data_IF_658607618823
#
_entry.id   IF_658607618823
#
_cell.length_a   1.000
_cell.length_b   1.000
_cell.length_c   1.000
_cell.angle_alpha   90.00
_cell.angle_beta   90.00
_cell.angle_gamma   90.00
#
_symmetry.space_group_name_H-M   'P 1'
#
loop_
_entity.id
_entity.type
_entity.pdbx_description
1 polymer ?
#
# COMPACT_ATOMS: atom_id res chain seq x y z
N UNK A 1 18.04 12.39 2.63
CA UNK A 1 17.64 11.53 3.47
C UNK A 1 17.00 9.81 2.66
N UNK A 2 17.53 8.95 3.54
CA UNK A 2 17.21 7.59 2.79
C UNK A 2 15.86 7.12 3.18
N UNK A 3 15.07 7.10 1.88
CA UNK A 3 13.72 7.01 1.41
C UNK A 3 13.42 5.60 1.53
N UNK A 4 12.30 5.66 2.75
CA UNK A 4 11.73 4.17 2.73
C UNK A 4 11.55 3.70 1.56
N UNK A 5 11.35 2.15 1.50
CA UNK A 5 10.82 0.84 1.11
C UNK A 5 9.65 0.43 1.51
N UNK A 6 9.03 -0.09 0.23
CA UNK A 6 7.46 -0.96 0.80
C UNK A 6 7.95 -1.76 1.86
N UNK A 7 6.90 -2.01 2.89
CA UNK A 7 7.08 -2.43 4.20
C UNK A 7 6.70 -4.33 3.66
N UNK A 8 5.84 -4.50 2.52
CA UNK A 8 5.22 -5.19 1.83
C UNK A 8 4.60 -5.07 0.59
N UNK A 9 4.61 -6.36 -0.49
CA UNK A 9 4.52 -6.31 -1.74
C UNK A 9 3.04 -6.33 -2.34
N UNK A 10 2.13 -5.24 -2.40
CA UNK A 10 0.86 -4.97 -2.61
C UNK A 10 0.69 -4.81 -3.58
N UNK A 11 -0.34 -5.60 -4.74
CA UNK A 11 -1.30 -4.92 -5.46
C UNK A 11 -1.44 -3.89 -5.57
N UNK A 12 -1.30 -2.68 -6.73
CA UNK A 12 -1.73 -1.73 -7.18
C UNK A 12 -0.95 -0.45 -6.26
N UNK A 13 0.27 -1.01 -5.41
CA UNK A 13 1.02 0.12 -4.37
C UNK A 13 1.72 1.08 -5.18
N UNK A 14 1.36 2.41 -4.72
CA UNK A 14 1.75 3.72 -5.39
C UNK A 14 3.11 4.20 -4.93
N UNK A 15 4.46 3.40 -4.04
CA UNK A 15 5.45 3.44 -3.81
C UNK A 15 6.33 4.24 -5.42
N UNK A 16 6.40 3.09 -5.86
CA UNK A 16 6.99 3.71 -7.44
C UNK A 16 6.49 4.73 -8.34
N UNK A 17 5.00 5.16 -8.01
CA UNK A 17 4.96 6.31 -8.73
C UNK A 17 4.55 7.60 -7.48
N UNK A 18 5.19 7.04 -6.19
CA UNK A 18 5.07 8.37 -5.82
C UNK A 18 6.09 9.43 -5.99
N UNK A 19 7.34 9.60 -6.16
CA UNK A 19 7.95 10.50 -6.40
C UNK A 19 7.39 11.66 -7.53
N UNK A 20 6.07 11.48 -8.44
CA UNK A 20 5.43 11.68 -9.41
C UNK A 20 4.79 13.06 -8.87
N UNK A 21 3.70 12.29 -7.94
CA UNK A 21 2.71 12.92 -7.20
C UNK A 21 3.05 14.18 -6.35
N UNK A 22 2.40 15.45 -6.24
CA UNK A 22 2.58 16.67 -6.03
C UNK A 22 3.64 16.23 -4.48
N UNK A 23 3.94 16.90 -3.70
CA UNK A 23 4.33 17.01 -2.44
C UNK A 23 3.50 17.48 -1.19
N UNK A 24 3.60 16.70 -0.41
CA UNK A 24 2.73 16.94 1.24
C UNK A 24 2.88 18.40 1.36
N UNK A 25 1.55 19.30 0.95
CA UNK A 25 1.44 20.49 1.38
C UNK A 25 1.08 20.54 3.51
N UNK A 26 0.81 19.70 3.85
CA UNK A 26 0.83 19.76 5.60
C UNK A 26 1.75 18.55 6.12
N UNK A 27 1.42 19.12 7.08
CA UNK A 27 2.58 18.15 8.56
C UNK A 27 1.51 16.90 8.48
N UNK A 28 0.47 16.80 8.20
CA UNK A 28 -0.04 15.41 8.09
C UNK A 28 -0.64 15.27 6.69
N UNK A 29 -0.17 13.68 6.60
CA UNK A 29 -1.21 13.09 5.43
C UNK A 29 -2.10 11.73 5.94
N UNK A 30 -3.25 11.50 5.57
CA UNK A 30 -4.26 11.09 5.48
C UNK A 30 -4.34 10.26 4.02
N UNK A 31 -4.32 8.81 4.28
CA UNK A 31 -4.73 7.99 3.33
C UNK A 31 -6.04 6.93 3.35
N UNK A 32 -7.00 7.43 2.89
CA UNK A 32 -8.28 6.35 3.79
C UNK A 32 -8.62 5.34 3.06
N UNK A 33 -7.56 5.26 2.15
CA UNK A 33 -7.48 3.51 1.38
C UNK A 33 -5.93 3.21 1.60
N UNK A 34 -5.80 2.84 2.66
CA UNK A 34 -3.98 2.66 2.88
C UNK A 34 -3.49 1.63 1.91
N UNK A 35 -3.88 0.68 2.00
CA UNK A 35 -3.28 -0.55 1.46
C UNK A 35 -1.99 -0.52 1.59
N UNK A 36 -0.58 -0.75 0.32
CA UNK A 36 0.40 -0.52 1.26
C UNK A 36 0.61 1.11 1.41
N UNK A 37 -0.05 1.95 1.59
CA UNK A 37 0.45 3.23 2.13
C UNK A 37 1.77 3.83 1.09
N UNK A 38 1.91 3.37 -0.08
CA UNK A 38 2.54 3.80 -0.96
C UNK A 38 3.36 5.53 -0.71
N UNK A 39 2.50 6.35 -0.75
CA UNK A 39 2.97 7.68 -1.13
C UNK A 39 3.32 8.18 0.46
N UNK A 40 2.82 7.88 1.61
CA UNK A 40 2.93 7.91 3.20
C UNK A 40 4.19 7.06 3.66
N UNK A 41 4.72 6.16 2.88
CA UNK A 41 5.85 5.25 3.19
C UNK A 41 6.94 6.03 2.38
N UNK A 42 6.37 7.14 1.11
CA UNK A 42 7.38 7.79 0.64
C UNK A 42 8.10 9.08 1.56
N UNK A 43 7.15 9.72 2.13
CA UNK A 43 7.04 10.90 3.14
C UNK A 43 6.60 10.86 4.68
N UNK A 44 7.61 9.46 5.11
CA UNK A 44 7.20 8.94 6.38
C UNK A 44 7.46 9.88 7.73
N UNK A 45 8.29 11.06 7.16
CA UNK A 45 8.43 11.90 8.46
C UNK A 45 7.51 12.38 8.99
N UNK A 46 6.26 12.38 8.16
CA UNK A 46 4.89 13.21 8.42
C UNK A 46 3.76 12.73 9.29
N UNK A 47 2.81 13.45 10.14
CA UNK A 47 1.74 12.40 10.69
C UNK A 47 1.23 11.80 9.67
N UNK A 48 0.49 11.06 10.08
CA UNK A 48 0.16 9.70 8.84
C UNK A 48 -0.91 9.18 10.12
N UNK A 49 -2.06 9.11 9.36
CA UNK A 49 -3.29 8.77 9.86
C UNK A 49 -3.57 7.94 8.53
N UNK A 50 -3.78 6.26 8.74
CA UNK A 50 -4.17 5.30 7.50
C UNK A 50 -5.62 4.88 7.87
N UNK A 51 -6.61 5.15 7.07
CA UNK A 51 -7.53 3.96 6.98
C UNK A 51 -8.20 2.72 6.44
N UNK A 52 -8.15 1.95 6.92
CA UNK A 52 -8.39 0.45 6.10
C UNK A 52 -9.53 -0.12 6.42
N UNK A 53 -10.21 -0.70 5.73
CA UNK A 53 -11.52 -1.81 5.76
C UNK A 53 -11.32 -2.89 6.04
N UNK A 54 -9.99 -3.48 5.20
CA UNK A 54 -9.93 -4.78 5.25
C UNK A 54 -9.36 -4.89 6.66
N UNK A 55 -9.59 -6.28 7.17
CA UNK A 55 -8.82 -6.34 8.84
C UNK A 55 -7.64 -6.77 8.74
N UNK A 56 -7.45 -7.40 7.36
CA UNK A 56 -5.70 -8.33 7.57
C UNK A 56 -4.97 -7.23 6.95
N UNK A 57 -5.58 -5.68 6.19
CA UNK A 57 -4.33 -4.83 6.01
C UNK A 57 -4.53 -4.06 7.36
N UNK A 58 -5.39 -3.82 7.81
CA UNK A 58 -5.26 -2.99 9.20
C UNK A 58 -4.41 -3.73 9.91
N UNK A 59 -4.46 -4.71 10.26
CA UNK A 59 -3.59 -5.71 11.42
C UNK A 59 -2.56 -5.54 10.99
N UNK A 60 -2.32 -5.62 9.70
CA UNK A 60 -0.25 -5.80 9.21
C UNK A 60 0.02 -4.55 9.52
N UNK A 61 -0.83 -3.41 9.27
CA UNK A 61 -0.47 -1.80 9.33
C UNK A 61 -0.15 -1.91 10.80
N UNK A 62 -0.70 -2.20 11.78
CA UNK A 62 -1.05 -2.17 13.61
C UNK A 62 0.34 -2.98 13.80
N UNK A 63 0.54 -4.09 13.58
CA UNK A 63 1.52 -4.86 13.78
C UNK A 63 2.87 -3.57 13.24
N UNK A 64 2.86 -3.53 12.23
CA UNK A 64 4.14 -2.53 11.84
C UNK A 64 4.36 -1.13 12.10
N UNK A 65 3.62 -0.57 13.01
CA UNK A 65 3.53 0.47 13.60
C UNK A 65 3.82 0.36 14.83
N UNK A 66 3.74 -1.33 15.48
CA UNK A 66 4.07 -1.53 17.22
C UNK A 66 5.25 -2.25 17.45
N UNK A 67 5.80 -3.23 16.20
CA UNK A 67 6.42 -4.12 16.36
C UNK A 67 7.91 -3.81 16.49
N UNK A 68 8.98 -4.34 17.18
CA UNK A 68 10.30 -3.69 17.31
C UNK A 68 11.06 -4.88 16.46
N UNK A 69 11.91 -4.34 16.08
CA UNK A 69 13.15 -4.45 15.25
C UNK A 69 13.65 -5.86 15.22
N UNK A 70 14.04 -6.43 16.25
CA UNK A 70 14.69 -7.38 17.29
C UNK A 70 13.45 -8.62 16.36
N UNK A 71 12.09 -8.42 16.86
CA UNK A 71 10.93 -9.35 16.97
C UNK A 71 10.97 -9.41 14.86
N UNK A 72 11.03 -8.26 13.96
CA UNK A 72 11.21 -8.64 12.86
C UNK A 72 12.18 -9.45 12.17
N UNK A 73 13.44 -9.44 13.18
CA UNK A 73 14.75 -9.81 12.51
C UNK A 73 14.43 -10.95 13.32
N UNK A 74 13.86 -11.50 14.36
CA UNK A 74 13.66 -13.26 14.64
C UNK A 74 12.71 -13.90 13.62
N UNK A 75 12.25 -13.80 12.77
CA UNK A 75 10.86 -14.20 11.76
C UNK A 75 12.07 -14.89 10.91
N UNK A 76 10.99 -16.01 10.56
CA UNK A 76 11.97 -17.21 9.93
C UNK A 76 12.13 -16.99 8.39
N UNK A 77 13.52 -17.02 7.78
CA UNK A 77 13.86 -17.11 6.89
C UNK A 77 12.79 -18.27 6.00
N UNK A 78 13.88 -19.24 6.40
CA UNK A 78 12.57 -20.54 5.20
C UNK A 78 11.52 -20.55 5.83
N UNK A 79 10.68 -20.86 4.70
CA UNK A 79 9.15 -20.86 4.15
C UNK A 79 9.08 -21.95 3.70
N UNK A 80 8.59 -22.82 4.01
CA UNK A 80 7.23 -24.17 3.50
C UNK A 80 5.99 -23.58 3.14
N UNK A 81 5.29 -23.55 4.25
CA UNK A 81 3.56 -22.79 4.15
C UNK A 81 3.98 -22.22 5.31
N UNK A 82 3.46 -21.00 5.45
CA UNK A 82 3.49 -20.12 6.54
C UNK A 82 2.80 -20.49 7.95
N UNK A 83 1.41 -21.32 7.74
CA UNK A 83 0.76 -21.96 8.86
C UNK A 83 1.68 -22.72 9.94
N UNK A 84 2.58 -23.13 8.76
CA UNK A 84 3.81 -23.93 9.42
C UNK A 84 4.17 -22.58 10.37
N UNK A 85 4.57 -21.87 10.43
CA UNK A 85 5.60 -20.96 11.32
C UNK A 85 5.08 -20.37 12.53
N UNK A 86 5.78 -20.36 13.66
CA UNK A 86 5.59 -20.06 14.59
C UNK A 86 6.10 -19.02 15.24
N UNK A 87 5.17 -17.51 14.52
CA UNK A 87 4.69 -16.46 14.47
C UNK A 87 3.65 -15.95 14.79
N UNK A 88 3.30 -14.89 15.11
CA UNK A 88 1.88 -14.22 15.39
C UNK A 88 1.33 -14.12 13.50
N UNK A 89 0.22 -13.92 13.77
CA UNK A 89 -0.80 -14.07 12.29
C UNK A 89 -0.40 -12.93 11.62
N UNK A 90 0.09 -11.71 12.02
CA UNK A 90 0.36 -10.48 11.07
C UNK A 90 1.48 -10.79 10.86
N UNK A 91 2.46 -11.13 11.55
CA UNK A 91 4.07 -11.97 10.83
C UNK A 91 3.77 -12.43 9.74
N UNK A 92 2.85 -13.77 9.89
CA UNK A 92 2.74 -14.86 8.58
C UNK A 92 2.31 -14.24 7.54
N UNK A 93 0.66 -12.84 7.43
CA UNK A 93 0.72 -12.14 6.82
C UNK A 93 1.88 -10.88 5.77
N UNK A 94 2.89 -10.43 6.60
CA UNK A 94 4.04 -10.00 6.09
C UNK A 94 4.52 -10.68 5.59
N UNK A 95 5.52 -11.68 6.01
CA UNK A 95 5.78 -13.14 5.09
C UNK A 95 5.23 -13.11 4.01
N UNK A 96 3.91 -13.77 3.62
CA UNK A 96 3.18 -14.22 3.01
C UNK A 96 2.79 -13.10 1.46
N UNK A 97 2.80 -11.56 1.88
CA UNK A 97 3.07 -10.83 0.40
C UNK A 97 4.54 -11.09 0.18
N UNK A 98 5.66 -11.39 1.20
CA UNK A 98 6.55 -11.31 0.28
C UNK A 98 7.38 -12.39 -0.28
N UNK A 99 6.32 -13.50 -0.56
CA UNK A 99 6.24 -15.06 -0.84
C UNK A 99 5.41 -15.06 -2.33
N UNK A 100 5.12 -14.00 -2.53
CA UNK A 100 4.21 -14.32 -3.78
C UNK A 100 3.87 -12.40 -4.22
N UNK A 101 5.08 -12.17 -4.83
CA UNK A 101 5.09 -10.23 -5.44
C UNK A 101 3.56 -9.74 -5.97
N UNK A 102 3.01 -8.57 -5.69
CA UNK A 102 2.08 -7.92 -6.11
C UNK A 102 0.44 -8.65 -6.26
N UNK A 103 0.45 -9.10 -5.09
CA UNK A 103 -1.16 -9.85 -4.81
C UNK A 103 -2.00 -8.94 -4.19
N UNK A 104 -3.06 -8.51 -3.69
CA UNK A 104 -4.12 -7.76 -2.95
C UNK A 104 -4.50 -9.15 -1.71
N UNK A 105 -3.75 -10.15 -1.40
CA UNK A 105 -3.53 -11.13 -0.74
C UNK A 105 -2.34 -12.07 0.10
N UNK A 106 -1.98 -12.20 0.87
CA UNK A 106 -0.42 -13.18 1.33
C UNK A 106 -0.64 -14.57 0.44
N UNK A 107 0.38 -14.85 0.22
CA UNK A 107 0.70 -16.10 -0.41
C UNK A 107 1.05 -16.84 0.98
N UNK A 108 0.37 -17.96 0.87
CA UNK A 108 0.54 -19.79 1.32
C UNK A 108 2.24 -20.58 1.40
N UNK A 109 2.72 -19.92 0.26
CA UNK A 109 3.92 -20.89 0.19
C UNK A 109 4.70 -19.96 -1.06
N UNK A 110 5.98 -20.47 -1.08
CA UNK A 110 6.69 -19.53 -2.09
C UNK A 110 6.35 -19.46 -3.87
N UNK A 111 6.25 -18.37 -4.08
CA UNK A 111 5.92 -18.70 -5.82
C UNK A 111 7.09 -19.65 -6.27
N UNK A 112 6.66 -19.97 -7.90
CA UNK A 112 7.67 -20.36 -8.57
C UNK A 112 8.60 -19.59 -8.90
N UNK A 113 8.52 -18.27 -9.00
CA UNK A 113 9.62 -17.32 -9.06
C UNK A 113 10.47 -16.96 -7.86
N UNK A 114 9.97 -17.41 -6.85
CA UNK A 114 11.36 -17.16 -5.79
C UNK A 114 11.82 -18.48 -5.80
N UNK A 115 11.07 -19.40 -5.92
CA UNK A 115 12.10 -20.41 -6.10
C UNK A 115 13.00 -21.11 -6.62
N UNK A 116 12.56 -20.46 -8.03
CA UNK A 116 13.66 -20.00 -9.28
C UNK A 116 14.62 -19.17 -9.01
N UNK A 117 14.78 -18.62 -8.16
CA UNK A 117 16.01 -17.65 -7.60
C UNK A 117 15.56 -16.46 -8.78
N UNK A 118 15.58 -16.15 -9.43
CA UNK A 118 15.97 -15.49 -10.67
C UNK A 118 15.94 -13.67 -10.09
N UNK A 119 15.56 -13.99 -8.99
CA UNK A 119 15.24 -12.58 -8.62
C UNK A 119 15.95 -11.94 -7.10
N UNK A 120 16.48 -12.01 -6.93
CA UNK A 120 17.35 -12.03 -5.07
C UNK A 120 17.11 -10.68 -4.85
N UNK A 121 16.64 -10.46 -3.48
CA UNK A 121 15.94 -9.47 -2.81
C UNK A 121 14.52 -9.02 -3.74
N UNK A 122 13.80 -9.47 -4.00
CA UNK A 122 12.60 -9.03 -4.14
C UNK A 122 11.63 -10.01 -3.77
N UNK A 123 12.09 -10.93 -2.97
CA UNK A 123 11.15 -12.09 -2.05
C UNK A 123 11.59 -12.24 -0.76
N UNK A 124 10.82 -12.96 0.33
CA UNK A 124 11.01 -12.83 1.63
C UNK A 124 12.57 -13.67 1.22
N UNK A 125 12.96 -13.15 2.52
CA UNK A 125 14.79 -13.63 2.85
C UNK A 125 15.72 -12.47 3.68
N UNK A 126 16.75 -13.09 4.06
CA UNK A 126 18.01 -11.76 5.02
C UNK A 126 17.64 -9.98 4.68
N UNK A 127 17.87 -9.79 3.34
CA UNK A 127 17.83 -8.64 2.88
C UNK A 127 16.57 -7.56 3.02
N UNK A 128 15.37 -9.02 2.62
CA UNK A 128 13.52 -7.80 2.86
C UNK A 128 13.75 -7.66 4.35
N UNK A 129 13.70 -8.98 5.06
CA UNK A 129 13.65 -9.00 6.64
C UNK A 129 14.25 -7.90 7.14
N UNK A 130 15.49 -7.77 7.06
CA UNK A 130 16.22 -6.90 7.86
C UNK A 130 16.31 -5.70 7.16
N UNK A 131 15.84 -5.21 6.21
CA UNK A 131 15.34 -3.62 5.70
C UNK A 131 14.18 -3.69 5.90
N UNK A 132 12.88 -4.56 6.66
CA UNK A 132 11.61 -4.22 7.55
C UNK A 132 12.23 -4.01 8.63
N UNK A 133 12.82 -4.77 9.83
CA UNK A 133 13.56 -4.43 11.08
C UNK A 133 13.87 -2.95 10.96
N UNK A 134 15.11 -2.25 10.02
CA UNK A 134 15.81 -1.12 10.04
C UNK A 134 14.26 0.05 10.07
N UNK A 135 13.29 -0.34 8.82
CA UNK A 135 12.34 0.59 8.42
C UNK A 135 11.21 0.59 9.83
N UNK A 136 10.89 0.09 10.41
CA UNK A 136 9.60 -0.10 11.48
C UNK A 136 9.64 0.77 12.81
N UNK A 137 10.78 1.46 12.74
CA UNK A 137 10.99 2.35 13.96
C UNK A 137 10.43 3.87 13.58
N UNK A 138 10.74 3.86 12.12
CA UNK A 138 10.33 5.53 11.35
C UNK A 138 8.73 5.20 11.29
N UNK A 139 7.88 4.70 11.34
CA UNK A 139 6.47 4.24 11.46
C UNK A 139 5.50 4.58 13.06
N UNK A 140 6.51 4.31 13.74
CA UNK A 140 5.97 3.70 15.01
C UNK A 140 4.80 5.05 15.45
N UNK A 141 4.71 6.33 14.53
CA UNK A 141 4.40 7.58 14.70
C UNK A 141 3.09 7.29 14.42
N UNK A 142 3.13 6.54 13.18
CA UNK A 142 1.88 6.39 12.26
C UNK A 142 0.45 6.45 13.26
N UNK A 143 -0.45 6.43 12.87
CA UNK A 143 -2.26 6.25 13.52
C UNK A 143 -2.97 4.90 12.47
N UNK A 144 -3.11 4.23 12.83
CA UNK A 144 -3.89 3.48 11.99
C UNK A 144 -5.48 2.84 12.49
N UNK A 145 -6.43 2.88 11.37
CA UNK A 145 -7.63 3.35 11.59
C UNK A 145 -8.70 1.79 10.61
N UNK A 146 -9.28 0.91 11.38
CA UNK A 146 -9.94 0.14 10.94
C UNK A 146 -11.76 0.56 10.36
N UNK A 147 -11.41 1.58 9.97
CA UNK A 147 -12.52 2.00 9.58
C UNK A 147 -12.72 2.95 8.62
N UNK A 148 -13.92 3.36 7.35
CA UNK A 148 -14.01 3.58 6.23
C UNK A 148 -13.47 4.89 5.62
N UNK A 149 -13.23 5.46 4.67
CA UNK A 149 -12.93 6.91 4.07
C UNK A 149 -14.22 7.05 5.17
N UNK A 150 -15.19 7.26 4.87
CA UNK A 150 -16.47 8.06 4.94
C UNK A 150 -15.85 9.10 6.67
N UNK A 151 -15.09 8.03 7.31
CA UNK A 151 -15.03 8.71 9.00
C UNK A 151 -13.69 9.70 8.99
N UNK A 152 -12.89 9.50 7.86
CA UNK A 152 -11.85 10.23 7.86
C UNK A 152 -12.11 11.77 7.93
N UNK A 153 -11.48 12.88 8.82
CA UNK A 153 -11.69 13.89 9.14
C UNK A 153 -10.19 14.67 9.32
N UNK A 154 -10.72 16.10 9.04
CA UNK A 154 -9.49 17.01 9.29
C UNK A 154 -8.48 17.56 8.24
N UNK A 155 -8.28 18.80 8.31
CA UNK A 155 -7.48 19.41 7.15
C UNK A 155 -5.23 18.80 7.21
N UNK A 156 -5.33 18.17 5.98
CA UNK A 156 -4.55 17.52 5.30
C UNK A 156 -3.92 17.70 4.08
N UNK A 157 -2.99 16.72 4.06
CA UNK A 157 -2.67 16.49 2.45
C UNK A 157 -3.31 14.83 2.32
N UNK A 158 -4.51 14.92 1.72
CA UNK A 158 -5.66 13.42 1.19
C UNK A 158 -4.76 12.76 0.27
N UNK A 159 -4.09 11.84 0.37
CA UNK A 159 -3.71 10.53 -0.54
C UNK A 159 -5.21 9.59 -0.95
N UNK A 160 -5.59 9.58 -2.03
CA UNK A 160 -6.93 9.27 -2.10
C UNK A 160 -6.90 8.17 -3.31
N UNK A 161 -6.88 6.50 -2.88
CA UNK A 161 -6.02 5.95 -3.69
C UNK A 161 -7.64 4.53 -3.64
N UNK A 162 -8.59 4.74 -4.28
CA UNK A 162 -9.52 3.78 -4.04
C UNK A 162 -9.07 2.41 -5.26
N UNK A 163 -9.99 1.29 -4.45
CA UNK A 163 -9.91 0.40 -5.78
C UNK A 163 -10.21 1.08 -6.85
N UNK A 164 -9.45 0.62 -8.45
CA UNK A 164 -10.31 1.25 -9.41
C UNK A 164 -11.61 0.62 -9.61
N UNK A 165 -11.67 1.84 -10.85
CA UNK A 165 -13.52 1.18 -11.20
C UNK A 165 -12.87 0.77 -12.47
N UNK A 166 -11.96 0.01 -13.23
CA UNK A 166 -12.38 -1.01 -13.78
C UNK A 166 -11.48 -2.04 -13.25
N UNK A 167 -10.34 -2.02 -12.46
CA UNK A 167 -9.19 -2.44 -12.38
C UNK A 167 -9.63 -3.05 -10.65
N UNK A 168 -10.73 -2.84 -10.04
CA UNK A 168 -10.92 -2.98 -8.27
C UNK A 168 -11.11 -4.18 -8.57
N UNK A 169 -11.31 -5.53 -9.52
CA UNK A 169 -11.94 -6.39 -8.84
C UNK A 169 -11.06 -7.39 -8.50
N UNK A 170 -9.68 -7.13 -8.55
CA UNK A 170 -8.24 -7.59 -8.00
C UNK A 170 -8.57 -7.57 -5.96
N UNK A 171 -9.24 -6.73 -5.78
CA UNK A 171 -9.18 -6.59 -4.24
C UNK A 171 -10.46 -7.16 -3.73
N UNK A 172 -10.06 -7.84 -2.21
CA UNK A 172 -10.63 -8.52 -1.11
C UNK A 172 -12.15 -7.68 -0.88
N UNK A 173 -12.19 -6.18 -1.07
CA UNK A 173 -12.72 -5.68 -0.39
C UNK A 173 -13.79 -4.52 -1.89
N UNK A 174 -14.75 -4.95 -2.82
CA UNK A 174 -15.54 -4.28 -3.39
C UNK A 174 -15.81 -3.08 -3.22
N UNK A 175 -15.35 -2.03 -4.17
CA UNK A 175 -15.34 -0.59 -3.84
C UNK A 175 -16.46 -0.14 -4.87
N UNK A 176 -18.20 0.29 -4.48
CA UNK A 176 -18.87 0.60 -5.96
C UNK A 176 -19.41 1.97 -5.63
N UNK A 177 -18.88 3.02 -4.35
CA UNK A 177 -19.68 4.16 -3.94
C UNK A 177 -18.70 5.55 -4.44
N UNK A 178 -18.12 5.59 -5.89
CA UNK A 178 -17.38 6.20 -6.51
C UNK A 178 -17.81 8.13 -6.66
N UNK A 179 -19.37 7.87 -6.95
CA UNK A 179 -20.35 8.75 -7.03
C UNK A 179 -19.81 9.91 -5.42
N UNK A 180 -20.02 9.14 -4.78
CA UNK A 180 -19.91 9.42 -2.83
C UNK A 180 -18.92 9.89 -2.95
N UNK A 181 -17.58 9.02 -2.99
CA UNK A 181 -16.52 8.93 -2.90
C UNK A 181 -15.59 10.28 -3.44
N UNK A 182 -16.41 10.88 -4.74
CA UNK A 182 -16.18 12.46 -5.57
C UNK A 182 -16.62 13.01 -4.55
N UNK A 183 -18.06 13.00 -4.44
CA UNK A 183 -18.81 13.93 -3.44
C UNK A 183 -17.63 14.45 -2.32
N UNK A 184 -17.69 13.06 -1.66
CA UNK A 184 -17.20 13.38 -0.67
C UNK A 184 -15.45 14.05 -0.75
N UNK A 185 -14.71 13.44 -1.31
CA UNK A 185 -13.31 14.13 -2.18
C UNK A 185 -12.99 16.07 -1.97
N UNK A 186 -14.20 15.82 -2.97
CA UNK A 186 -14.35 17.43 -3.10
C UNK A 186 -14.88 18.44 -1.73
N UNK A 187 -15.07 18.24 -0.89
CA UNK A 187 -15.33 18.33 0.76
C UNK A 187 -14.02 18.61 1.24
N UNK A 188 -12.95 17.72 1.14
CA UNK A 188 -11.88 17.54 2.30
C UNK A 188 -11.01 18.71 2.38
N UNK A 189 -10.35 19.09 3.67
CA UNK A 189 -10.50 20.71 3.66
C UNK A 189 -8.78 20.08 3.54
N UNK A 190 -7.47 21.07 3.28
CA UNK A 190 -6.41 20.98 2.27
C UNK A 190 -5.94 20.91 1.10
N UNK A 191 -5.00 19.99 1.27
CA UNK A 191 -4.53 19.21 -0.62
C UNK A 191 -5.31 18.11 -0.76
N UNK A 192 -6.15 18.07 -1.39
CA UNK A 192 -6.41 16.35 -2.31
C UNK A 192 -5.65 16.19 -3.49
N UNK A 193 -5.33 14.79 -3.41
CA UNK A 193 -5.00 14.02 -4.66
C UNK A 193 -6.01 12.71 -4.42
N UNK A 194 -6.35 12.68 -5.60
CA UNK A 194 -7.33 11.31 -5.96
C UNK A 194 -6.89 10.63 -7.57
N UNK A 195 -6.30 9.46 -6.99
CA UNK A 195 -5.69 8.73 -8.01
C UNK A 195 -7.21 7.64 -8.52
N UNK A 196 -7.05 7.36 -9.90
CA UNK A 196 -7.58 6.43 -10.95
C UNK A 196 -7.05 6.26 -12.24
N UNK A 197 -7.61 5.16 -12.46
CA UNK A 197 -7.58 4.66 -13.87
C UNK A 197 -8.15 5.52 -15.15
N UNK A 198 -7.22 5.81 -16.12
CA UNK A 198 -7.89 6.66 -17.60
C UNK A 198 -9.19 5.66 -17.94
N UNK A 199 -10.11 6.14 -18.25
CA UNK A 199 -11.51 5.82 -18.45
C UNK A 199 -12.68 6.22 -17.23
N UNK A 200 -11.93 6.19 -16.12
CA UNK A 200 -12.94 6.53 -14.59
C UNK A 200 -13.89 7.84 -15.10
N UNK A 201 -14.87 8.05 -14.99
CA UNK A 201 -15.99 9.04 -15.47
C UNK A 201 -16.58 10.04 -14.11
N UNK A 202 -16.39 9.59 -12.32
CA UNK A 202 -16.75 9.59 -11.43
C UNK A 202 -16.38 11.08 -11.03
N UNK A 203 -15.12 11.70 -11.63
CA UNK A 203 -14.40 12.93 -11.66
C UNK A 203 -13.49 13.37 -12.41
N UNK A 204 -13.77 15.32 -12.69
CA UNK A 204 -13.31 15.58 -13.81
C UNK A 204 -11.46 14.97 -13.63
N UNK A 205 -10.74 13.79 -13.53
CA UNK A 205 -9.77 14.07 -14.06
C UNK A 205 -8.90 14.37 -14.65
N UNK A 206 -7.37 14.28 -14.94
CA UNK A 206 -6.39 14.77 -16.00
C UNK A 206 -5.47 13.57 -15.74
N UNK A 207 -5.02 13.17 -17.48
CA UNK A 207 -4.13 12.37 -17.26
C UNK A 207 -2.79 12.69 -16.45
N UNK A 208 -2.07 11.79 -15.64
CA UNK A 208 -1.04 11.53 -15.04
C UNK A 208 0.38 10.88 -15.84
N UNK A 209 0.10 9.88 -15.80
CA UNK A 209 1.02 9.01 -16.31
C UNK A 209 0.51 7.50 -17.02
N UNK A 210 1.92 7.47 -17.43
CA UNK A 210 1.58 5.67 -18.51
C UNK A 210 2.85 5.03 -17.33
N UNK A 211 2.08 3.75 -16.98
CA UNK A 211 2.84 2.80 -15.73
C UNK A 211 3.24 1.69 -16.69
N UNK A 212 4.53 0.83 -16.47
CA UNK A 212 4.44 -0.08 -17.25
C UNK A 212 3.52 -1.66 -15.93
N UNK A 213 3.04 -1.95 -16.92
CA UNK A 213 1.75 -2.90 -15.74
C UNK A 213 2.34 -4.26 -16.05
N UNK A 214 2.10 -5.30 -15.35
CA UNK A 214 1.91 -6.77 -16.01
C UNK A 214 1.04 -7.47 -16.61
N UNK A 215 0.28 -7.34 -17.10
CA UNK A 215 -1.17 -7.85 -17.51
C UNK A 215 -0.89 -9.49 -17.94
N UNK A 216 -1.08 -10.12 -16.68
CA UNK A 216 -1.61 -11.71 -16.91
C UNK A 216 0.15 -12.15 -16.55
N UNK A 217 0.10 -13.30 -16.97
CA UNK A 217 1.22 -14.22 -17.03
C UNK A 217 2.23 -13.78 -18.40
N UNK A 218 3.18 -12.80 -17.90
CA UNK A 218 4.79 -12.76 -18.47
C UNK A 218 4.22 -11.54 -19.24
N UNK A 219 2.96 -11.18 -20.04
CA UNK A 219 2.53 -9.66 -20.73
C UNK A 219 3.17 -8.29 -20.61
N UNK A 220 3.86 -8.12 -20.77
CA UNK A 220 4.15 -6.53 -20.65
C UNK A 220 2.68 -5.46 -20.95
N UNK A 221 1.89 -4.99 -20.26
CA UNK A 221 1.10 -4.12 -20.59
C UNK A 221 1.25 -2.47 -20.12
N UNK A 222 0.50 -1.24 -20.62
CA UNK A 222 0.76 0.00 -19.74
C UNK A 222 -0.84 -0.25 -18.93
N UNK A 223 -0.24 0.49 -17.92
CA UNK A 223 -1.49 1.63 -17.13
C UNK A 223 -1.22 2.89 -17.39
N UNK A 224 -2.77 3.45 -17.54
CA UNK A 224 -2.27 4.80 -17.84
C UNK A 224 -3.04 5.19 -16.54
N UNK A 225 -2.58 6.16 -15.58
CA UNK A 225 -3.26 6.61 -14.25
C UNK A 225 -3.73 8.38 -15.07
N UNK A 226 -4.36 8.35 -14.17
CA UNK A 226 -5.39 10.25 -13.91
C UNK A 226 -5.35 10.31 -12.67
N UNK A 227 -5.32 11.62 -12.47
CA UNK A 227 -5.09 12.16 -11.04
C UNK A 227 -6.13 13.61 -11.11
N UNK A 228 -7.20 13.65 -9.67
CA UNK A 228 -7.92 14.83 -9.83
C UNK A 228 -6.89 15.70 -8.32
N UNK A 229 -7.02 17.10 -8.56
CA UNK A 229 -5.89 17.38 -7.42
C UNK A 229 -6.89 18.91 -7.43
N UNK A 230 -6.66 19.10 -6.05
CA UNK A 230 -7.31 20.51 -4.99
C UNK A 230 -6.32 20.83 -4.32
N UNK A 231 -6.15 22.73 -4.09
CA UNK A 231 -4.90 22.72 -2.88
C UNK A 231 -4.13 22.87 -3.92
#
# INVERSE_FOLDING_TARGET
>A
MKTLKPFFSYFGGKWRAAPHYPEPKYDRIIEPFAGAAGYSVRHYNHKVTLYEVDPLIYGLWEYLTSVRSKEIRGLPLKVKHVDDLKCCQEAKWLIGFWLCGGRSHPGKTPSAWMRGGTKPNSFWGEAIRDRIAQQVRHVRHWEVKNESYEEAHGKATWFIDPPYQEAGSAYRFKFDKYKHLGRWSKQRRGQVIVCEAEGADWMRFKPFRTISATKGIGRKGFSKEVIWLKG
#
